data_IF_228527635281
#
_entry.id   IF_228527635281
#
_cell.length_a   1.000
_cell.length_b   1.000
_cell.length_c   1.000
_cell.angle_alpha   90.00
_cell.angle_beta   90.00
_cell.angle_gamma   90.00
#
_symmetry.space_group_name_H-M   'P 1'
#
loop_
_entity.id
_entity.type
_entity.pdbx_description
1 polymer ?
#
# COMPACT_ATOMS: atom_id res chain seq x y z
N UNK A 1 12.40 -17.93 -27.58
CA UNK A 1 11.27 -18.37 -26.88
C UNK A 1 11.68 -17.70 -25.14
N UNK A 2 10.99 -16.86 -24.94
CA UNK A 2 10.93 -15.66 -23.83
C UNK A 2 10.02 -16.70 -22.50
N UNK A 3 11.26 -17.90 -22.15
CA UNK A 3 10.53 -17.99 -20.84
C UNK A 3 10.58 -16.76 -19.60
N UNK A 4 8.94 -16.65 -19.76
CA UNK A 4 8.59 -15.74 -18.63
C UNK A 4 8.64 -16.58 -17.62
N UNK A 5 9.57 -16.17 -16.21
CA UNK A 5 9.52 -16.85 -14.93
C UNK A 5 8.72 -15.82 -14.31
N UNK A 6 7.47 -16.82 -14.01
CA UNK A 6 6.20 -16.28 -13.18
C UNK A 6 6.26 -16.17 -11.60
N UNK A 7 8.13 -17.43 -11.53
CA UNK A 7 8.48 -17.35 -10.11
C UNK A 7 9.34 -15.79 -9.61
N UNK A 8 9.88 -15.41 -10.61
CA UNK A 8 10.71 -14.14 -10.59
C UNK A 8 10.02 -12.71 -9.76
N UNK A 9 10.25 -12.41 -8.09
CA UNK A 9 9.37 -11.61 -7.26
C UNK A 9 10.79 -10.71 -7.23
N UNK A 10 11.85 -10.71 -8.00
CA UNK A 10 12.23 -9.66 -7.61
C UNK A 10 11.96 -8.16 -8.54
N UNK A 11 11.97 -7.15 -7.88
CA UNK A 11 11.54 -5.67 -8.11
C UNK A 11 12.04 -5.53 -9.33
N UNK A 12 11.55 -4.62 -10.54
CA UNK A 12 12.48 -3.91 -11.23
C UNK A 12 13.45 -2.63 -10.83
N UNK A 13 14.75 -2.13 -11.08
CA UNK A 13 15.41 -1.25 -10.41
C UNK A 13 13.59 0.27 -10.38
N UNK A 14 13.31 0.24 -11.48
CA UNK A 14 12.05 1.28 -11.62
C UNK A 14 10.93 1.23 -10.29
N UNK A 15 10.53 0.02 -9.72
CA UNK A 15 9.74 -0.52 -8.85
C UNK A 15 10.76 -0.09 -7.60
N UNK A 16 11.31 -0.41 -7.51
CA UNK A 16 12.62 0.45 -5.96
C UNK A 16 12.54 1.51 -6.41
N UNK A 17 12.85 2.36 -6.97
CA UNK A 17 13.27 3.79 -7.34
C UNK A 17 11.55 4.25 -6.53
N UNK A 18 10.36 3.56 -6.88
CA UNK A 18 8.97 3.92 -6.90
C UNK A 18 9.12 3.69 -5.31
N UNK A 19 9.06 2.65 -4.67
CA UNK A 19 9.45 1.89 -3.45
C UNK A 19 10.19 3.71 -2.03
N UNK A 20 10.96 3.93 -2.90
CA UNK A 20 12.26 4.59 -2.03
C UNK A 20 10.91 5.68 -2.35
N UNK A 21 10.69 6.52 -3.26
CA UNK A 21 9.72 7.78 -3.18
C UNK A 21 8.72 7.58 -2.06
N UNK A 22 7.79 6.32 -2.11
CA UNK A 22 6.73 6.31 -1.15
C UNK A 22 7.37 6.38 0.47
N UNK A 23 8.49 5.70 0.25
CA UNK A 23 9.06 5.49 1.74
C UNK A 23 9.15 6.87 2.22
N UNK A 24 10.10 7.95 1.75
CA UNK A 24 10.06 9.29 1.95
C UNK A 24 9.19 10.16 1.93
N UNK A 25 8.39 10.43 1.06
CA UNK A 25 6.99 10.96 1.08
C UNK A 25 6.17 10.56 2.65
N UNK A 26 6.32 9.12 3.26
CA UNK A 26 5.65 8.46 4.01
C UNK A 26 6.56 9.37 5.29
N UNK A 27 7.91 9.16 5.33
CA UNK A 27 8.66 9.74 6.53
C UNK A 27 8.54 11.14 6.76
N UNK A 28 8.14 12.09 5.54
CA UNK A 28 7.72 13.26 5.57
C UNK A 28 6.51 13.95 6.35
N UNK A 29 5.56 12.91 5.91
CA UNK A 29 3.87 13.20 6.86
C UNK A 29 3.89 12.18 8.27
N UNK A 30 4.42 11.28 8.11
CA UNK A 30 4.84 11.22 9.61
C UNK A 30 3.15 10.47 9.63
N UNK A 31 2.78 10.52 11.18
CA UNK A 31 1.57 9.77 11.79
C UNK A 31 0.02 10.55 11.25
N UNK A 32 0.40 11.23 10.24
CA UNK A 32 -0.92 12.47 9.40
C UNK A 32 -1.33 11.32 8.52
N UNK A 33 -0.55 10.52 8.30
CA UNK A 33 -1.18 9.61 6.89
C UNK A 33 -0.98 8.14 6.99
N UNK A 34 -2.17 7.01 6.98
CA UNK A 34 -2.96 6.23 7.24
C UNK A 34 -2.64 5.31 5.88
N UNK A 35 -2.24 4.19 6.00
CA UNK A 35 -2.43 3.78 4.67
C UNK A 35 -2.88 2.13 4.81
N UNK A 36 -4.12 1.80 3.68
CA UNK A 36 -4.98 0.88 3.97
C UNK A 36 -4.98 0.27 3.01
N UNK A 37 -4.23 -0.81 3.23
CA UNK A 37 -4.08 -2.00 1.61
C UNK A 37 -5.26 -2.79 1.83
N UNK A 38 -5.96 -3.08 0.88
CA UNK A 38 -6.96 -4.71 0.76
C UNK A 38 -6.34 -5.50 0.11
N UNK A 39 -6.48 -7.14 0.92
CA UNK A 39 -6.09 -8.42 0.61
C UNK A 39 -5.89 -8.50 -0.90
N UNK A 40 -6.91 -8.01 -1.70
CA UNK A 40 -6.64 -8.49 -3.03
C UNK A 40 -5.06 -7.58 -3.79
N UNK A 41 -4.48 -6.78 -3.26
CA UNK A 41 -3.53 -6.12 -3.50
C UNK A 41 -2.17 -6.76 -4.41
N UNK A 42 -1.16 -6.44 -4.99
CA UNK A 42 0.29 -6.87 -5.53
C UNK A 42 1.16 -6.52 -3.96
N UNK A 43 1.89 -7.77 -3.91
CA UNK A 43 2.68 -6.95 -2.91
C UNK A 43 3.56 -6.29 -2.55
N UNK A 44 4.24 -5.46 -3.95
CA UNK A 44 4.68 -4.51 -3.91
C UNK A 44 4.03 -3.42 -3.01
N UNK A 45 2.28 -3.47 -2.99
CA UNK A 45 1.40 -2.47 -2.43
C UNK A 45 1.58 -2.77 -0.75
N UNK A 46 1.03 -3.72 -0.23
CA UNK A 46 0.66 -4.52 0.22
C UNK A 46 2.07 -4.12 1.06
N UNK A 47 3.31 -4.20 1.05
CA UNK A 47 4.48 -3.99 1.66
C UNK A 47 4.19 -2.40 2.35
N UNK A 48 3.93 -1.37 2.00
CA UNK A 48 3.20 -0.38 2.04
C UNK A 48 2.33 0.01 2.52
N UNK A 49 1.60 -0.57 3.04
CA UNK A 49 0.31 -0.46 3.84
C UNK A 49 0.59 -0.77 4.85
N UNK A 50 -0.31 0.24 6.29
CA UNK A 50 0.09 0.21 7.67
C UNK A 50 -0.94 -0.96 7.92
N UNK A 51 -1.84 -1.28 7.44
CA UNK A 51 -2.85 -2.52 7.56
C UNK A 51 -3.35 -2.64 6.27
N UNK A 52 -3.69 -4.62 6.61
CA UNK A 52 -3.94 -4.89 5.67
C UNK A 52 -5.11 -5.82 5.85
N UNK A 53 -5.92 -5.85 5.34
CA UNK A 53 -7.67 -6.04 6.01
C UNK A 53 -8.41 -6.35 4.62
N UNK A 54 -9.91 -6.95 5.07
CA UNK A 54 -11.09 -6.80 4.70
C UNK A 54 -11.88 -5.30 4.71
N UNK A 55 -12.80 -4.96 4.17
CA UNK A 55 -13.36 -3.70 3.99
C UNK A 55 -13.86 -3.53 5.30
N UNK A 56 -14.24 -4.19 6.32
CA UNK A 56 -15.17 -3.57 7.79
C UNK A 56 -13.73 -3.59 8.67
N UNK A 57 -12.83 -4.04 8.46
CA UNK A 57 -11.42 -3.84 9.32
C UNK A 57 -11.13 -2.39 8.99
N UNK A 58 -10.99 -2.35 7.76
CA UNK A 58 -10.10 -1.16 7.56
C UNK A 58 -11.22 0.18 8.09
N UNK A 59 -12.70 -0.06 7.55
CA UNK A 59 -13.40 1.09 7.99
C UNK A 59 -13.38 1.59 9.51
N UNK A 60 -13.51 0.42 10.42
CA UNK A 60 -12.94 0.68 11.76
C UNK A 60 -11.24 1.13 12.11
N UNK A 61 -10.81 0.89 11.44
CA UNK A 61 -9.26 1.31 11.54
C UNK A 61 -9.25 2.75 11.03
N UNK A 62 -9.91 3.12 9.93
CA UNK A 62 -9.67 4.57 9.35
C UNK A 62 -10.45 4.98 10.60
N UNK A 63 -11.63 4.81 10.79
CA UNK A 63 -12.76 5.59 12.42
C UNK A 63 -11.89 6.02 13.16
N UNK A 64 -10.67 5.32 13.88
CA UNK A 64 -10.16 4.98 15.17
C UNK A 64 -8.95 5.95 14.66
N UNK A 65 -8.51 6.24 13.63
CA UNK A 65 -7.17 6.87 13.30
C UNK A 65 -7.54 8.43 13.36
N UNK A 66 -6.37 8.88 14.14
CA UNK A 66 -6.42 10.15 14.38
C UNK A 66 -5.20 11.19 12.63
N UNK A 67 -5.12 10.29 12.06
CA UNK A 67 -4.51 10.62 10.82
C UNK A 67 -5.28 11.23 9.95
N UNK A 68 -4.68 12.52 9.54
CA UNK A 68 -6.04 13.69 8.60
C UNK A 68 -5.81 12.97 7.21
N UNK A 69 -4.61 12.27 6.99
CA UNK A 69 -5.49 11.85 5.41
C UNK A 69 -5.14 10.33 5.36
N UNK A 70 -5.80 9.50 4.80
CA UNK A 70 -6.33 8.63 4.39
C UNK A 70 -5.88 7.92 3.02
N UNK A 71 -5.38 6.94 2.53
CA UNK A 71 -4.46 6.59 1.68
C UNK A 71 -5.51 5.07 1.54
N UNK A 72 -5.83 4.45 0.65
CA UNK A 72 -6.97 3.34 0.59
C UNK A 72 -6.52 2.58 -0.87
N UNK A 73 -5.42 1.72 -0.75
CA UNK A 73 -4.68 1.30 -1.53
C UNK A 73 -5.77 -0.08 -2.02
N UNK A 74 -6.90 0.14 -2.39
CA UNK A 74 -8.02 -0.65 -2.82
C UNK A 74 -8.63 -0.31 -4.23
N UNK A 75 -9.72 -1.33 -4.62
CA UNK A 75 -10.37 -0.53 -5.66
C UNK A 75 -11.25 0.41 -5.15
N UNK A 76 -11.83 1.37 -6.63
CA UNK A 76 -12.30 2.94 -6.56
C UNK A 76 -13.85 2.56 -5.31
N UNK A 77 -14.25 1.48 -5.30
CA UNK A 77 -15.84 1.15 -4.47
C UNK A 77 -16.04 1.23 -3.55
N UNK A 78 -14.34 1.81 -2.71
CA UNK A 78 -14.38 1.98 -1.05
C UNK A 78 -13.92 3.03 -1.07
N UNK A 79 -13.90 4.30 -1.56
CA UNK A 79 -13.58 5.71 -1.27
C UNK A 79 -14.79 6.41 -1.06
#
# INVERSE_FOLDING_TARGET
>A
MCVVDYMDTTKSPEEEDIAAAIRDVRARLGDKVLILGHHYQRDGIVEHADYIGDSFMLSQKAAASDATTIVFCGVHFMA
#
